data_IF_407927692652
#
_entry.id   IF_407927692652
#
_cell.length_a   1.000
_cell.length_b   1.000
_cell.length_c   1.000
_cell.angle_alpha   90.00
_cell.angle_beta   90.00
_cell.angle_gamma   90.00
#
_symmetry.space_group_name_H-M   'P 1'
#
loop_
_entity.id
_entity.type
_entity.pdbx_description
1 polymer ?
#
# COMPACT_ATOMS: atom_id res chain seq x y z
N UNK A 1 11.06 12.19 -2.49
CA UNK A 1 9.34 12.23 -2.31
C UNK A 1 9.26 11.07 -1.57
N UNK A 2 8.07 11.11 -1.16
CA UNK A 2 7.46 9.95 0.22
C UNK A 2 6.00 9.29 -0.33
N UNK A 3 6.39 8.00 -0.46
CA UNK A 3 5.74 7.52 -1.72
C UNK A 3 4.94 6.24 -0.93
N UNK A 4 3.56 6.31 -0.70
CA UNK A 4 2.82 5.19 -0.15
C UNK A 4 2.39 3.91 -1.46
N UNK A 5 2.63 2.64 -1.15
CA UNK A 5 2.38 1.72 -1.66
C UNK A 5 1.18 0.85 -1.51
N UNK A 6 0.39 0.62 -1.98
CA UNK A 6 -0.07 -1.01 -1.95
C UNK A 6 -0.21 -1.96 -2.44
N UNK A 7 0.24 -3.39 -2.15
CA UNK A 7 0.25 -4.31 -2.95
C UNK A 7 1.75 -4.57 -2.87
N UNK A 8 2.24 -3.69 -2.20
CA UNK A 8 3.87 -3.23 -2.91
C UNK A 8 5.14 -4.61 -2.91
N UNK A 9 4.71 -5.87 -2.06
CA UNK A 9 5.33 -6.80 -1.89
C UNK A 9 5.36 -8.02 -3.30
N UNK A 10 4.85 -7.65 -4.36
CA UNK A 10 4.97 -8.71 -5.59
C UNK A 10 4.42 -7.89 -6.54
N UNK A 11 4.93 -8.27 -7.55
CA UNK A 11 4.41 -8.25 -9.55
C UNK A 11 4.28 -7.01 -9.37
N UNK A 12 3.21 -5.84 -10.02
CA UNK A 12 3.34 -4.67 -10.50
C UNK A 12 4.11 -3.37 -9.65
N UNK A 13 3.26 -3.97 -8.04
CA UNK A 13 3.54 -3.10 -6.96
C UNK A 13 5.22 -3.35 -6.30
N UNK A 14 5.48 -4.29 -6.27
CA UNK A 14 7.31 -4.30 -5.77
C UNK A 14 7.49 -4.10 -7.22
N UNK A 15 7.42 -3.78 -8.80
CA UNK A 15 8.62 -3.20 -9.99
C UNK A 15 8.65 -1.59 -9.73
N UNK A 16 7.32 -1.81 -9.63
CA UNK A 16 6.85 -0.16 -9.34
C UNK A 16 7.98 0.52 -8.01
N UNK A 17 7.98 -0.22 -6.87
CA UNK A 17 8.91 0.41 -6.25
C UNK A 17 10.06 -0.03 -6.01
N UNK A 18 10.55 -0.73 -7.16
CA UNK A 18 11.72 -0.82 -7.12
C UNK A 18 12.76 0.27 -8.13
N UNK A 19 11.50 0.81 -9.40
CA UNK A 19 11.90 1.75 -10.12
C UNK A 19 12.21 2.85 -9.07
N UNK A 20 11.39 2.69 -8.49
CA UNK A 20 11.13 4.74 -7.47
C UNK A 20 11.94 4.32 -6.71
N UNK A 21 12.69 3.29 -5.98
CA UNK A 21 13.56 3.13 -5.30
C UNK A 21 15.16 3.59 -5.62
N UNK A 22 15.30 3.37 -7.17
CA UNK A 22 16.60 4.03 -7.64
C UNK A 22 16.75 5.12 -7.18
N UNK A 23 15.95 6.32 -6.88
CA UNK A 23 16.24 7.33 -6.74
C UNK A 23 16.19 7.46 -4.98
N UNK A 24 17.69 7.47 -4.39
CA UNK A 24 17.81 7.40 -2.98
C UNK A 24 17.57 8.27 -2.41
N UNK A 25 16.95 9.06 -2.48
CA UNK A 25 16.20 10.12 -1.41
C UNK A 25 14.49 9.57 -1.64
N UNK A 26 14.22 8.99 -2.12
CA UNK A 26 12.51 8.78 -2.02
C UNK A 26 12.41 7.58 -0.81
N UNK A 27 11.50 8.18 -0.10
CA UNK A 27 11.14 7.28 1.13
C UNK A 27 9.61 6.19 0.19
N UNK A 28 10.05 4.75 0.98
CA UNK A 28 8.53 4.48 0.15
C UNK A 28 8.12 3.15 1.28
N UNK A 29 6.79 3.65 1.69
CA UNK A 29 6.70 2.49 2.57
C UNK A 29 5.78 1.83 1.50
N UNK A 30 6.00 0.38 1.85
CA UNK A 30 4.83 -0.80 1.07
C UNK A 30 3.95 -1.51 1.89
N UNK A 31 2.62 -1.59 1.63
CA UNK A 31 1.77 -2.33 2.33
C UNK A 31 1.13 -3.78 1.99
N UNK A 32 1.22 -4.79 2.38
CA UNK A 32 0.67 -6.17 2.02
C UNK A 32 0.47 -6.93 3.36
N UNK A 33 -0.86 -7.94 2.96
CA UNK A 33 -1.24 -8.93 4.26
C UNK A 33 -0.56 -10.03 4.52
N UNK A 34 0.63 -9.97 4.09
CA UNK A 34 1.79 -11.23 4.56
C UNK A 34 2.93 -10.39 5.33
N UNK A 35 3.49 -10.84 6.36
CA UNK A 35 4.30 -10.25 7.26
C UNK A 35 5.97 -11.19 6.35
N UNK A 36 6.15 -11.96 6.36
CA UNK A 36 6.79 -12.95 5.76
C UNK A 36 7.19 -12.31 4.29
N UNK A 37 6.41 -12.20 3.52
CA UNK A 37 6.59 -12.06 1.89
C UNK A 37 7.19 -10.25 2.30
N UNK A 38 6.41 -9.25 2.84
CA UNK A 38 6.72 -8.01 3.08
C UNK A 38 8.15 -7.77 3.63
N UNK A 39 8.59 -8.58 4.46
CA UNK A 39 10.06 -8.47 4.49
C UNK A 39 11.25 -8.65 4.24
N UNK A 40 10.43 -10.04 3.05
CA UNK A 40 11.49 -10.67 1.90
C UNK A 40 11.41 -9.60 0.82
N UNK A 41 10.50 -9.08 0.56
CA UNK A 41 10.30 -8.03 -0.42
C UNK A 41 10.89 -6.69 -0.23
N UNK A 42 10.76 -5.97 1.07
CA UNK A 42 12.01 -4.95 1.67
C UNK A 42 13.35 -5.58 1.80
N UNK A 43 13.75 -6.64 2.13
CA UNK A 43 15.18 -6.93 2.05
C UNK A 43 15.63 -7.04 0.62
N UNK A 44 14.84 -7.93 -0.28
CA UNK A 44 15.21 -7.38 -1.50
C UNK A 44 15.56 -6.05 -2.51
N UNK A 45 14.40 -5.41 -2.20
CA UNK A 45 14.71 -3.40 -2.59
C UNK A 45 15.48 -3.04 -2.17
N UNK A 46 16.11 -2.83 -0.40
CA UNK A 46 17.15 -2.41 0.03
C UNK A 46 18.67 -2.95 -0.79
N UNK A 47 18.48 -4.36 -0.74
CA UNK A 47 19.97 -4.77 -1.58
C UNK A 47 19.61 -4.39 -2.92
N UNK A 48 18.72 -4.39 -3.42
CA UNK A 48 18.93 -3.94 -5.15
C UNK A 48 19.45 -2.44 -5.32
N UNK A 49 18.46 -1.77 -4.86
CA UNK A 49 18.18 -0.23 -5.24
C UNK A 49 19.38 0.00 -4.49
N UNK A 50 19.61 -0.37 -3.32
CA UNK A 50 21.03 0.11 -2.23
C UNK A 50 20.28 1.55 -1.68
N UNK A 51 18.47 1.79 -1.59
CA UNK A 51 17.82 2.91 -1.22
C UNK A 51 17.22 2.10 0.42
N UNK A 52 17.94 2.43 1.54
CA UNK A 52 17.76 2.33 2.77
C UNK A 52 16.31 2.60 3.05
N UNK A 53 15.56 3.96 2.41
CA UNK A 53 14.19 4.36 2.69
C UNK A 53 13.20 3.60 2.60
N UNK A 54 12.92 2.27 2.63
CA UNK A 54 12.15 1.73 2.33
C UNK A 54 11.51 1.34 3.88
N UNK A 55 10.10 0.78 3.89
CA UNK A 55 9.86 0.18 5.47
C UNK A 55 8.46 -0.47 4.58
N UNK A 56 8.14 -1.14 5.41
CA UNK A 56 6.45 -1.96 4.95
C UNK A 56 5.78 -1.93 6.54
N UNK A 57 4.90 -2.59 6.03
CA UNK A 57 3.44 -2.19 7.07
C UNK A 57 2.19 -3.61 6.36
N UNK A 58 2.10 -4.65 7.46
CA UNK A 58 1.09 -5.51 7.00
C UNK A 58 -0.24 -4.93 7.86
N UNK A 59 -0.98 -4.90 6.54
CA UNK A 59 -2.92 -4.75 6.75
C UNK A 59 -3.15 -5.60 5.48
N UNK A 60 -4.28 -6.11 5.90
CA UNK A 60 -5.29 -6.85 5.12
C UNK A 60 -6.10 -6.13 4.43
N UNK A 61 -6.12 -5.71 3.35
CA UNK A 61 -7.03 -4.62 2.77
C UNK A 61 -8.37 -4.87 2.24
N UNK A 62 -8.59 -5.87 2.65
CA UNK A 62 -9.99 -6.41 2.13
C UNK A 62 -10.96 -6.46 3.74
N UNK A 63 -10.39 -5.77 4.49
CA UNK A 63 -10.64 -5.75 6.23
C UNK A 63 -10.96 -4.03 6.65
N UNK A 64 -11.93 -3.38 6.57
CA UNK A 64 -12.29 -2.58 6.53
C UNK A 64 -11.62 -1.83 8.58
N UNK A 65 -11.83 -2.60 9.16
CA UNK A 65 -11.01 -2.57 10.42
C UNK A 65 -9.54 -2.33 10.19
N UNK A 66 -8.74 -2.95 9.04
CA UNK A 66 -7.62 -2.79 9.17
C UNK A 66 -6.96 -1.84 8.63
N UNK A 67 -7.82 -1.02 7.32
CA UNK A 67 -7.73 0.19 6.72
C UNK A 67 -7.67 1.07 7.60
N UNK A 68 -8.72 1.07 8.73
CA UNK A 68 -8.62 1.95 9.67
C UNK A 68 -7.84 1.96 10.27
N UNK A 69 -7.14 1.32 11.17
CA UNK A 69 -5.95 1.04 11.59
C UNK A 69 -4.80 1.50 10.73
N UNK A 70 -4.30 1.00 9.70
CA UNK A 70 -3.03 1.53 9.32
C UNK A 70 -3.88 2.94 8.44
N UNK A 71 -4.53 3.72 8.39
CA UNK A 71 -4.99 5.12 8.07
C UNK A 71 -4.18 5.88 9.49
N UNK A 72 -4.69 5.25 10.44
CA UNK A 72 -4.36 5.99 12.13
C UNK A 72 -2.93 6.06 12.42
N UNK A 73 -2.12 5.07 11.75
CA UNK A 73 -0.89 4.97 12.00
C UNK A 73 0.18 5.19 11.09
N UNK A 74 -0.63 5.96 9.84
CA UNK A 74 0.28 6.71 9.07
C UNK A 74 -0.18 8.06 9.12
N UNK A 75 -1.06 8.55 10.22
CA UNK A 75 -1.32 10.11 10.35
C UNK A 75 -0.50 11.19 10.79
N UNK A 76 0.83 10.67 11.09
CA UNK A 76 2.06 11.22 10.98
C UNK A 76 2.79 11.31 9.99
N UNK A 77 2.45 10.80 8.37
CA UNK A 77 3.19 10.40 7.91
C UNK A 77 2.75 11.73 6.30
N UNK A 78 3.59 12.34 5.90
CA UNK A 78 3.41 13.17 4.75
C UNK A 78 3.85 12.75 2.88
N UNK A 79 2.41 12.01 2.60
CA UNK A 79 3.41 11.42 1.24
C UNK A 79 2.81 12.41 0.28
N UNK A 80 3.64 12.36 -1.09
CA UNK A 80 3.87 12.62 -2.44
C UNK A 80 3.03 12.02 -3.36
N UNK A 81 2.58 11.13 -3.19
CA UNK A 81 2.15 9.83 -4.28
C UNK A 81 1.04 9.21 -2.91
N UNK A 82 0.33 8.28 -3.27
CA UNK A 82 -0.24 7.51 -3.01
C UNK A 82 -0.40 6.43 -4.50
N UNK A 83 -0.30 5.25 -3.96
CA UNK A 83 -0.59 4.28 -5.19
C UNK A 83 -1.17 2.97 -4.96
N UNK A 84 -2.58 3.14 -5.40
CA UNK A 84 -3.55 1.98 -5.09
C UNK A 84 -3.27 0.77 -6.10
N UNK A 85 -2.47 -0.17 -5.36
CA UNK A 85 -2.48 -1.24 -6.38
C UNK A 85 -2.56 -2.97 -5.80
N UNK A 86 -3.06 -2.64 -4.57
CA UNK A 86 -3.10 -4.02 -4.24
C UNK A 86 -4.30 -4.34 -4.86
N UNK A 87 -4.61 -5.62 -5.22
CA UNK A 87 -5.67 -6.05 -5.95
C UNK A 87 -5.38 -8.17 -6.39
N UNK A 88 -6.05 -8.53 -6.06
CA UNK A 88 -6.23 -10.10 -6.93
C UNK A 88 -7.87 -10.63 -7.34
N UNK A 89 -7.66 -11.92 -8.03
CA UNK A 89 -8.76 -11.92 -8.40
C UNK A 89 -9.15 -13.47 -7.65
N UNK A 90 -10.19 -13.65 -7.31
CA UNK A 90 -10.72 -15.00 -6.40
C UNK A 90 -11.90 -15.76 -7.26
N UNK A 91 -11.45 -16.83 -7.76
CA UNK A 91 -11.85 -17.40 -8.99
C UNK A 91 -13.45 -18.27 -8.06
N UNK A 92 -13.76 -18.27 -7.46
CA UNK A 92 -14.82 -18.56 -6.40
C UNK A 92 -15.13 -17.60 -5.37
N UNK A 93 -16.51 -17.25 -5.54
CA UNK A 93 -17.16 -16.01 -4.64
C UNK A 93 -16.68 -16.70 -2.93
N UNK A 94 -15.82 -15.58 -2.06
CA UNK A 94 -15.34 -15.57 -0.75
C UNK A 94 -15.69 -14.29 -0.46
N UNK A 95 -16.26 -14.52 1.12
CA UNK A 95 -16.29 -13.10 1.65
C UNK A 95 -15.47 -12.81 2.13
N UNK A 96 -15.05 -11.18 2.84
CA UNK A 96 -13.58 -10.64 3.52
C UNK A 96 -14.94 -10.73 5.02
N UNK A 97 -13.87 -10.22 5.54
CA UNK A 97 -14.45 -10.57 7.71
C UNK A 97 -15.47 -9.69 7.21
N UNK A 98 -15.46 -8.67 6.89
CA UNK A 98 -16.36 -7.44 7.05
C UNK A 98 -17.77 -8.12 6.31
N UNK A 99 -17.70 -9.55 5.82
CA UNK A 99 -19.24 -10.28 4.81
C UNK A 99 -19.48 -9.48 3.76
N UNK A 100 -18.41 -8.97 2.76
CA UNK A 100 -18.49 -8.32 1.78
C UNK A 100 -17.69 -9.65 0.81
N UNK A 101 -18.38 -9.20 -0.65
CA UNK A 101 -17.11 -10.27 -1.88
C UNK A 101 -16.19 -9.80 -1.89
N UNK A 102 -15.08 -10.47 -1.73
CA UNK A 102 -13.47 -9.92 -1.61
C UNK A 102 -12.77 -9.90 -2.49
N UNK A 103 -13.00 -10.10 -3.79
CA UNK A 103 -12.36 -9.12 -4.81
C UNK A 103 -12.84 -7.77 -4.86
N UNK A 104 -14.45 -7.58 -4.63
CA UNK A 104 -14.93 -6.27 -4.62
C UNK A 104 -13.98 -5.45 -3.45
N UNK A 105 -14.14 -6.39 -2.10
CA UNK A 105 -13.56 -5.56 -1.09
C UNK A 105 -12.26 -4.81 -0.73
N UNK A 106 -11.12 -5.97 -1.91
CA UNK A 106 -9.73 -5.81 -1.74
C UNK A 106 -9.60 -4.67 -3.08
N UNK A 107 -10.27 -4.70 -4.59
CA UNK A 107 -9.75 -4.19 -5.94
C UNK A 107 -10.35 -2.57 -5.66
N UNK A 108 -11.56 -3.07 -4.69
CA UNK A 108 -12.66 -1.38 -5.32
C UNK A 108 -12.36 -0.95 -3.56
N UNK A 109 -13.10 -1.64 -2.85
CA UNK A 109 -13.48 -0.90 -1.60
C UNK A 109 -12.56 -0.03 -1.04
N UNK A 110 -11.48 -0.90 -0.93
CA UNK A 110 -10.18 -0.36 -0.38
C UNK A 110 -9.69 0.78 -0.88
N UNK A 111 -9.58 0.75 -2.09
CA UNK A 111 -9.02 1.88 -3.17
C UNK A 111 -10.00 3.45 -1.87
N UNK A 112 -10.75 3.30 -2.00
CA UNK A 112 -12.25 4.11 -1.69
C UNK A 112 -11.71 4.57 -0.11
N UNK A 113 -11.81 3.52 0.63
CA UNK A 113 -11.59 3.48 2.02
C UNK A 113 -10.17 4.45 2.31
N UNK A 114 -9.44 3.73 1.75
CA UNK A 114 -7.89 4.23 2.22
C UNK A 114 -7.82 5.55 1.86
N UNK A 115 -8.21 6.06 0.45
CA UNK A 115 -7.78 7.13 0.40
C UNK A 115 -8.50 8.13 0.41
N UNK A 116 -9.92 8.10 0.90
CA UNK A 116 -11.00 8.96 1.78
C UNK A 116 -10.47 8.83 3.74
N UNK A 117 -9.75 8.15 4.20
CA UNK A 117 -9.31 8.31 5.43
C UNK A 117 -7.96 9.11 5.02
N UNK A 118 -6.97 8.85 4.75
CA UNK A 118 -6.09 9.69 4.31
C UNK A 118 -5.63 11.13 3.81
N UNK A 119 -6.79 11.41 2.68
CA UNK A 119 -7.33 13.12 2.73
C UNK A 119 -7.68 13.23 3.92
N UNK A 120 -8.92 12.81 4.76
CA UNK A 120 -9.45 13.09 5.91
C UNK A 120 -8.28 13.65 7.08
N UNK A 121 -7.29 12.51 7.19
CA UNK A 121 -6.11 12.96 7.87
C UNK A 121 -5.07 14.43 7.41
N UNK A 122 -5.37 14.40 6.59
CA UNK A 122 -4.60 15.50 5.41
C UNK A 122 -2.94 14.35 5.16
N UNK A 123 -2.93 13.50 5.36
CA UNK A 123 -1.38 12.30 5.09
C UNK A 123 -1.64 12.82 3.76
N UNK A 124 -2.05 12.82 2.56
CA UNK A 124 -1.58 13.22 1.71
C UNK A 124 -1.25 14.65 1.24
N UNK A 125 -0.08 14.81 0.95
CA UNK A 125 0.47 16.55 0.58
C UNK A 125 -0.77 16.90 -0.55
N UNK A 126 -0.68 18.36 0.34
CA UNK A 126 -1.51 19.37 -1.45
C UNK A 126 -0.86 19.15 -2.36
N UNK A 127 -1.64 18.88 -3.98
CA UNK A 127 -0.91 18.73 -4.99
C UNK A 127 0.03 17.36 -5.23
N UNK A 128 -0.20 16.83 -3.73
CA UNK A 128 -0.22 15.24 -4.23
C UNK A 128 -0.56 14.37 -5.14
N UNK A 129 -0.12 12.95 -5.39
CA UNK A 129 -0.93 12.75 -6.32
C UNK A 129 -1.55 11.10 -5.77
N UNK A 130 -2.65 10.32 -6.32
CA UNK A 130 -3.26 9.27 -5.86
C UNK A 130 -3.05 8.68 -7.16
N UNK A 131 -3.02 7.26 -7.69
CA UNK A 131 -2.88 6.35 -8.62
C UNK A 131 -3.65 5.36 -8.19
N UNK A 132 -4.42 5.16 -9.26
CA UNK A 132 -5.34 3.87 -9.10
C UNK A 132 -4.80 2.81 -10.52
N UNK A 133 -4.73 1.59 -10.01
CA UNK A 133 -3.98 0.92 -11.17
C UNK A 133 -5.19 0.08 -11.55
#
# INVERSE_FOLDING_TARGET
>A
MNILITGGTSGLGYRTAYILGQASKNKIILIGSNYKKGQQALDSLIHETKNKNFRFKEADLSSINEIKLLAKDLIKEKFDILINNAGALFYSRIESIDQIEKTFALNHLSYFALTNLLLKYKVIKNGGRIINV
#
